data_IF_690418889873
#
_entry.id   IF_690418889873
#
_cell.length_a   1.000
_cell.length_b   1.000
_cell.length_c   1.000
_cell.angle_alpha   90.00
_cell.angle_beta   90.00
_cell.angle_gamma   90.00
#
_symmetry.space_group_name_H-M   'P 1'
#
loop_
_entity.id
_entity.type
_entity.pdbx_description
1 polymer ?
#
# COMPACT_ATOMS: atom_id res chain seq x y z
N UNK A 1 1.33 0.72 17.94
CA UNK A 1 1.30 1.92 17.38
C UNK A 1 2.16 3.03 16.64
N UNK A 2 1.69 3.96 15.56
CA UNK A 2 3.26 4.39 14.71
C UNK A 2 3.73 5.78 15.73
N UNK A 3 4.68 5.80 15.94
CA UNK A 3 5.56 6.39 16.27
C UNK A 3 5.17 6.71 18.13
N UNK A 4 4.59 5.64 18.94
CA UNK A 4 3.66 6.31 20.05
C UNK A 4 2.76 7.30 20.18
N UNK A 5 2.09 7.97 18.92
CA UNK A 5 1.20 8.89 18.78
C UNK A 5 0.21 8.13 17.80
N UNK A 6 0.05 7.35 17.01
CA UNK A 6 -0.97 6.92 15.70
C UNK A 6 -1.30 5.50 16.25
N UNK A 7 -2.72 5.68 17.03
CA UNK A 7 -3.60 4.41 17.13
C UNK A 7 -4.27 3.62 15.49
N UNK A 8 -4.57 2.56 15.63
CA UNK A 8 -5.04 1.41 14.70
C UNK A 8 -5.84 2.18 14.51
N UNK A 9 -6.79 2.76 13.72
CA UNK A 9 -8.62 2.71 13.23
C UNK A 9 -9.18 1.93 13.62
N UNK A 10 -9.17 0.06 12.89
CA UNK A 10 -9.87 -0.84 13.64
C UNK A 10 -9.30 -1.30 14.86
N UNK A 11 -9.20 -1.22 15.74
CA UNK A 11 -8.96 -1.98 17.20
C UNK A 11 -9.74 -3.31 17.75
N UNK A 12 -8.82 -4.16 18.27
CA UNK A 12 -9.67 -5.39 18.97
C UNK A 12 -11.02 -5.33 19.52
N UNK A 13 -10.98 -4.10 20.53
CA UNK A 13 -12.19 -3.71 21.35
C UNK A 13 -13.43 -3.24 20.61
N UNK A 14 -12.88 -2.98 19.16
CA UNK A 14 -14.31 -2.37 18.49
C UNK A 14 -14.40 -3.65 17.94
N UNK A 15 -14.30 -4.79 17.24
CA UNK A 15 -14.08 -5.99 17.06
C UNK A 15 -15.22 -6.92 18.04
N UNK A 16 -14.78 -6.70 19.21
CA UNK A 16 -15.48 -7.20 20.26
C UNK A 16 -16.55 -6.76 20.71
N UNK A 17 -16.78 -5.45 20.87
CA UNK A 17 -18.34 -4.85 21.12
C UNK A 17 -19.35 -4.64 19.95
N UNK A 18 -18.72 -4.57 18.72
CA UNK A 18 -19.41 -4.38 17.50
C UNK A 18 -19.76 -5.93 16.57
N UNK A 19 -20.78 -6.34 16.42
CA UNK A 19 -21.23 -7.52 15.40
C UNK A 19 -21.25 -6.93 14.19
N UNK A 20 -19.83 -6.67 13.43
CA UNK A 20 -19.74 -6.07 11.83
C UNK A 20 -19.90 -7.54 11.25
N UNK A 21 -21.16 -7.74 10.38
CA UNK A 21 -21.08 -8.76 9.55
C UNK A 21 -19.70 -8.78 8.55
N UNK A 22 -19.35 -8.09 8.36
CA UNK A 22 -17.70 -8.51 6.99
C UNK A 22 -16.66 -9.00 8.03
N UNK A 23 -16.52 -8.27 9.65
CA UNK A 23 -15.35 -9.12 10.45
C UNK A 23 -15.81 -10.12 10.70
N UNK A 24 -15.04 -11.28 10.17
CA UNK A 24 -14.54 -12.40 10.53
C UNK A 24 -13.44 -12.72 11.82
N UNK A 25 -13.79 -13.82 12.55
CA UNK A 25 -12.44 -14.35 13.44
C UNK A 25 -12.24 -15.86 13.63
N UNK A 26 -11.30 -15.91 13.01
CA UNK A 26 -10.86 -17.54 13.27
C UNK A 26 -9.53 -17.66 14.56
N UNK A 27 -8.61 -18.70 14.14
CA UNK A 27 -7.73 -19.02 15.14
C UNK A 27 -6.51 -18.04 15.11
N UNK A 28 -6.05 -17.27 14.04
CA UNK A 28 -4.89 -16.47 13.80
C UNK A 28 -5.74 -14.89 14.15
N UNK A 29 -6.60 -15.16 14.51
CA UNK A 29 -7.30 -13.67 14.32
C UNK A 29 -8.28 -13.36 13.66
N UNK A 30 -8.10 -11.65 14.10
CA UNK A 30 -9.75 -10.85 13.11
C UNK A 30 -9.44 -10.79 11.61
N UNK A 31 -9.80 -11.37 10.74
CA UNK A 31 -10.05 -10.85 9.35
C UNK A 31 -10.85 -10.41 8.39
N UNK A 32 -10.68 -10.23 7.20
CA UNK A 32 -12.16 -9.70 6.76
C UNK A 32 -11.57 -10.18 4.92
N UNK A 33 -12.82 -10.67 4.16
CA UNK A 33 -12.38 -10.11 3.00
C UNK A 33 -12.52 -9.44 2.02
N UNK A 34 -12.22 -8.83 1.23
CA UNK A 34 -11.62 -7.58 1.03
C UNK A 34 -12.27 -7.11 -0.10
N UNK A 35 -12.69 -5.84 -0.05
CA UNK A 35 -13.99 -5.49 -1.07
C UNK A 35 -13.47 -5.62 -2.54
N UNK A 36 -12.21 -5.01 -2.58
CA UNK A 36 -11.36 -4.92 -4.05
C UNK A 36 -11.18 -6.60 -4.47
N UNK A 37 -10.85 -7.21 -3.76
CA UNK A 37 -9.95 -8.54 -4.21
C UNK A 37 -10.41 -9.76 -3.49
N UNK A 38 -12.01 -9.61 -2.75
CA UNK A 38 -12.57 -10.84 -2.09
C UNK A 38 -11.24 -11.55 -1.74
N UNK A 39 -10.11 -11.27 -1.09
CA UNK A 39 -9.09 -12.38 -0.64
C UNK A 39 -8.85 -12.06 0.92
N UNK A 40 -9.02 -13.04 1.43
CA UNK A 40 -8.70 -13.18 3.59
C UNK A 40 -7.24 -12.03 3.33
N UNK A 41 -7.76 -11.07 4.41
CA UNK A 41 -7.07 -10.36 5.06
C UNK A 41 -6.64 -10.28 6.67
N UNK A 42 -6.12 -10.72 7.12
CA UNK A 42 -5.99 -10.36 8.56
C UNK A 42 -5.86 -8.95 8.79
N UNK A 43 -5.94 -8.39 9.72
CA UNK A 43 -6.00 -7.35 10.18
C UNK A 43 -5.02 -6.70 10.54
N UNK A 44 -3.99 -7.73 11.52
CA UNK A 44 -3.00 -7.60 11.63
C UNK A 44 -1.28 -7.58 11.22
N UNK A 45 -1.66 -8.50 10.03
CA UNK A 45 -0.59 -8.78 8.98
C UNK A 45 -1.25 -7.28 7.87
N UNK A 46 -1.94 -6.54 7.82
CA UNK A 46 -2.27 -5.24 7.18
C UNK A 46 -1.49 -4.47 7.69
N UNK A 47 -1.38 -4.29 9.15
CA UNK A 47 -1.35 -2.90 10.37
C UNK A 47 0.37 -3.49 10.32
N UNK A 48 0.63 -4.47 10.48
CA UNK A 48 2.22 -4.78 10.53
C UNK A 48 2.77 -4.69 9.11
N UNK A 49 2.38 -4.86 7.72
CA UNK A 49 2.62 -4.12 6.76
C UNK A 49 2.56 -2.83 6.58
N UNK A 50 1.77 -2.24 6.73
CA UNK A 50 1.42 -0.44 7.19
C UNK A 50 2.81 -0.08 8.14
N UNK A 51 2.95 -0.43 9.03
CA UNK A 51 4.13 -0.14 10.09
C UNK A 51 5.53 -0.33 9.45
N UNK A 52 5.62 -1.69 8.56
CA UNK A 52 6.97 -1.76 7.99
C UNK A 52 7.34 -0.20 6.92
N UNK A 53 6.23 -0.21 6.10
CA UNK A 53 5.91 0.91 5.25
C UNK A 53 6.72 2.40 5.64
N UNK A 54 5.60 2.61 6.65
CA UNK A 54 6.05 4.00 7.58
C UNK A 54 7.18 4.24 8.21
N UNK A 55 7.57 3.09 8.77
CA UNK A 55 8.99 3.10 9.25
C UNK A 55 10.41 3.26 8.49
N UNK A 56 9.87 2.35 7.29
CA UNK A 56 11.19 2.87 6.13
C UNK A 56 10.91 3.85 5.37
N UNK A 57 9.58 4.92 4.98
CA UNK A 57 10.01 5.65 4.68
C UNK A 57 10.24 7.13 5.58
N UNK A 58 10.34 6.63 7.01
CA UNK A 58 10.91 7.39 7.94
C UNK A 58 11.84 7.73 7.91
N UNK A 59 12.83 6.86 7.72
CA UNK A 59 14.08 6.42 7.34
C UNK A 59 14.60 6.76 6.56
N UNK A 60 14.25 6.56 5.44
CA UNK A 60 14.34 7.12 3.89
C UNK A 60 14.55 8.28 4.06
N UNK A 61 13.02 9.21 4.29
CA UNK A 61 13.18 10.82 4.36
C UNK A 61 14.48 10.94 5.24
N UNK A 62 14.92 10.77 6.57
CA UNK A 62 15.59 11.28 7.13
C UNK A 62 17.24 11.70 6.37
N UNK A 63 17.23 10.13 5.56
CA UNK A 63 18.48 10.37 4.63
C UNK A 63 18.68 10.98 3.70
N UNK A 64 17.42 11.31 3.22
CA UNK A 64 17.25 12.21 1.90
C UNK A 64 17.61 13.89 2.53
N UNK A 65 16.56 14.36 3.70
CA UNK A 65 17.38 15.19 3.92
C UNK A 65 18.87 16.01 4.16
N UNK A 66 19.33 14.85 4.99
CA UNK A 66 20.79 14.73 5.72
C UNK A 66 21.23 15.16 3.71
N UNK A 67 21.06 14.15 2.91
CA UNK A 67 21.53 14.27 1.60
C UNK A 67 21.10 15.44 0.89
N UNK A 68 20.40 16.57 1.02
CA UNK A 68 19.74 17.60 0.50
C UNK A 68 20.55 18.97 1.18
N UNK A 69 20.52 18.60 2.72
CA UNK A 69 21.13 19.65 3.30
C UNK A 69 22.81 20.04 3.55
N UNK A 70 23.51 18.44 2.73
CA UNK A 70 24.72 18.34 2.71
C UNK A 70 25.12 18.71 0.83
N UNK A 71 24.28 18.66 0.33
CA UNK A 71 24.13 19.17 -1.19
C UNK A 71 24.35 20.47 -1.88
N UNK A 72 25.40 20.59 -2.35
CA UNK A 72 25.39 22.31 -2.59
C UNK A 72 24.07 22.66 -3.67
N UNK A 73 24.11 24.13 -3.62
CA UNK A 73 22.63 24.56 -4.45
C UNK A 73 23.26 24.29 -5.61
N UNK A 74 24.49 24.61 -6.12
CA UNK A 74 24.75 24.87 -7.73
C UNK A 74 24.31 23.21 -8.22
N UNK A 75 24.59 22.18 -7.34
CA UNK A 75 24.60 21.02 -8.00
C UNK A 75 22.56 20.80 -7.97
N UNK A 76 21.98 21.26 -9.14
CA UNK A 76 20.66 21.29 -9.31
C UNK A 76 20.37 20.22 -9.93
N UNK A 77 20.77 19.38 -10.72
CA UNK A 77 20.63 17.94 -11.05
C UNK A 77 20.11 17.12 -9.84
N UNK A 78 21.55 16.72 -9.17
CA UNK A 78 21.51 16.04 -7.38
C UNK A 78 20.48 16.05 -6.59
N UNK A 79 19.70 17.74 -6.76
CA UNK A 79 19.24 18.06 -5.84
C UNK A 79 17.29 17.90 -6.06
N UNK A 80 17.67 18.09 -7.86
CA UNK A 80 15.90 17.75 -8.40
C UNK A 80 15.57 16.05 -7.86
N UNK A 81 16.86 15.31 -8.27
CA UNK A 81 16.68 13.93 -8.15
C UNK A 81 16.28 13.68 -6.66
N UNK A 82 16.78 14.40 -5.52
CA UNK A 82 16.61 13.71 -4.49
C UNK A 82 15.34 14.63 -3.65
N UNK A 83 14.95 15.49 -4.54
CA UNK A 83 13.42 16.18 -3.83
C UNK A 83 12.51 15.38 -5.34
N UNK A 84 12.65 14.91 -5.99
CA UNK A 84 11.69 13.67 -6.97
C UNK A 84 11.22 12.90 -5.91
N UNK A 85 12.70 11.80 -5.38
CA UNK A 85 12.52 10.94 -4.22
C UNK A 85 11.76 11.19 -3.03
N UNK A 86 12.06 12.24 -2.24
CA UNK A 86 11.75 12.63 -1.67
C UNK A 86 10.13 12.78 -1.57
N UNK A 87 9.49 13.54 -2.63
CA UNK A 87 8.26 13.90 -2.96
C UNK A 87 7.38 11.92 -2.69
N UNK A 88 8.15 11.19 -4.02
CA UNK A 88 7.16 9.83 -3.79
C UNK A 88 7.58 9.52 -2.67
N UNK A 89 8.73 9.53 -1.48
CA UNK A 89 8.34 8.52 -0.59
C UNK A 89 6.97 9.38 0.70
N UNK A 90 7.13 10.61 0.30
CA UNK A 90 6.51 11.50 1.12
C UNK A 90 4.64 11.28 1.42
N UNK A 91 4.69 10.80 -0.03
CA UNK A 91 3.40 10.70 -0.48
C UNK A 91 2.89 8.92 0.06
N UNK A 92 4.16 8.22 0.10
CA UNK A 92 3.67 6.71 0.39
C UNK A 92 3.77 7.13 2.16
N UNK A 93 4.70 7.54 3.10
CA UNK A 93 4.45 7.66 4.20
C UNK A 93 3.24 8.46 4.68
N UNK A 94 2.63 9.52 3.83
CA UNK A 94 1.16 10.24 4.41
C UNK A 94 0.20 9.29 3.74
N UNK A 95 0.09 8.14 2.94
CA UNK A 95 -0.76 7.04 2.72
C UNK A 95 -0.66 5.95 3.74
N UNK A 96 0.32 5.89 3.92
CA UNK A 96 0.15 4.27 4.79
C UNK A 96 -0.02 4.64 6.60
N UNK A 97 0.18 6.20 6.85
CA UNK A 97 -0.02 6.95 8.04
C UNK A 97 -1.75 6.95 7.95
N UNK A 98 -2.17 7.56 7.19
CA UNK A 98 -3.32 7.58 6.88
C UNK A 98 -4.45 6.18 6.68
N UNK A 99 -4.21 5.30 6.08
CA UNK A 99 -4.65 4.29 5.87
C UNK A 99 -4.67 3.35 7.71
N UNK A 100 -3.03 3.51 7.90
CA UNK A 100 -3.07 2.58 9.34
C UNK A 100 -4.14 3.73 10.95
N UNK A 101 -4.14 4.65 10.35
CA UNK A 101 -5.07 5.02 11.03
C UNK A 101 -7.05 5.70 10.90
N UNK A 102 -7.44 5.08 9.75
CA UNK A 102 -8.73 4.72 9.40
C UNK A 102 -9.56 3.74 9.92
N UNK A 103 -10.43 4.20 10.75
CA UNK A 103 -11.43 3.28 11.14
C UNK A 103 -12.70 3.27 11.22
N UNK A 104 -12.91 3.91 9.57
CA UNK A 104 -14.36 4.32 9.51
C UNK A 104 -14.97 3.25 7.89
N UNK A 105 -13.60 3.64 7.33
CA UNK A 105 -14.14 2.59 6.18
C UNK A 105 -13.58 1.25 6.18
N UNK A 106 -14.20 -0.17 5.94
CA UNK A 106 -13.00 -1.32 5.95
C UNK A 106 -12.61 -1.34 4.45
N UNK A 107 -13.24 -0.88 3.61
CA UNK A 107 -12.32 -0.59 1.76
C UNK A 107 -10.78 0.02 1.97
N UNK A 108 -10.48 0.30 3.38
CA UNK A 108 -9.15 0.77 3.61
C UNK A 108 -8.14 -0.52 3.65
N UNK A 109 -8.16 -1.88 3.78
CA UNK A 109 -8.35 -2.74 4.28
C UNK A 109 -8.16 -3.44 2.87
N UNK A 110 -6.94 -3.45 2.53
CA UNK A 110 -6.27 -4.22 1.19
C UNK A 110 -4.78 -5.32 1.35
N UNK A 111 -4.44 -5.84 0.59
CA UNK A 111 -3.47 -6.68 0.65
C UNK A 111 -2.42 -5.36 0.17
N UNK A 112 -1.06 -5.80 0.12
CA UNK A 112 0.30 -4.80 0.06
C UNK A 112 0.21 -4.95 -1.43
N UNK A 113 -0.24 -5.93 -1.90
CA UNK A 113 -0.72 -5.00 -3.64
C UNK A 113 -1.34 -3.79 -3.91
N UNK A 114 -2.91 -4.27 -3.55
CA UNK A 114 -3.89 -3.64 -3.78
C UNK A 114 -3.06 -1.37 -3.72
N UNK A 115 -2.75 -1.67 -1.67
CA UNK A 115 -2.24 -0.61 -1.53
C UNK A 115 -1.21 0.20 -2.19
N UNK A 116 0.06 -0.95 -2.93
CA UNK A 116 0.93 -0.42 -4.06
C UNK A 116 0.32 0.22 -5.29
N UNK A 117 -0.43 -0.39 -5.87
CA UNK A 117 -1.40 0.30 -7.18
C UNK A 117 -2.04 1.58 -6.59
N UNK A 118 -2.54 1.54 -5.20
CA UNK A 118 -3.08 3.37 -4.94
C UNK A 118 -2.19 3.83 -4.73
N UNK A 119 -1.02 3.61 -4.50
CA UNK A 119 -0.08 4.64 -4.08
C UNK A 119 0.83 4.66 -5.49
N UNK A 120 0.54 4.11 -6.24
CA UNK A 120 1.33 4.70 -7.57
C UNK A 120 0.43 5.36 -8.20
N UNK A 121 -0.94 4.93 -8.35
CA UNK A 121 -2.00 6.77 -8.65
C UNK A 121 -1.42 7.61 -8.23
N UNK A 122 -1.66 7.46 -7.10
CA UNK A 122 -1.14 9.04 -6.07
C UNK A 122 -0.06 9.26 -6.59
N UNK A 123 1.18 9.11 -6.68
CA UNK A 123 2.01 9.71 -7.46
C UNK A 123 1.87 10.24 -8.55
N UNK A 124 1.07 9.56 -9.47
CA UNK A 124 0.83 9.60 -10.78
C UNK A 124 -0.15 11.27 -11.07
N UNK A 125 -0.85 11.01 -9.65
CA UNK A 125 -1.83 12.17 -9.76
C UNK A 125 -1.05 12.88 -9.27
N UNK A 126 -0.36 13.62 -8.25
CA UNK A 126 0.39 14.10 -7.70
C UNK A 126 1.02 14.76 -8.89
N UNK A 127 2.16 14.38 -9.56
CA UNK A 127 2.55 14.59 -11.10
C UNK A 127 2.26 15.48 -12.07
N UNK A 128 0.24 14.65 -12.31
CA UNK A 128 -0.17 15.36 -13.08
C UNK A 128 -0.28 16.92 -12.70
N UNK A 129 -0.75 17.26 -11.41
CA UNK A 129 -1.16 18.00 -10.80
C UNK A 129 0.46 18.87 -10.43
N UNK A 130 1.18 19.18 -10.11
CA UNK A 130 2.68 19.34 -10.21
C UNK A 130 2.59 19.85 -12.03
N UNK A 131 2.77 19.30 -12.68
CA UNK A 131 2.91 19.62 -14.22
C UNK A 131 1.72 20.98 -14.59
N UNK A 132 0.73 21.06 -13.81
CA UNK A 132 -0.25 22.07 -14.17
C UNK A 132 -0.03 23.10 -13.09
N UNK A 133 1.10 23.16 -12.05
CA UNK A 133 0.86 24.56 -11.29
C UNK A 133 0.15 24.53 -9.98
N UNK A 134 -0.64 22.84 -9.87
CA UNK A 134 -1.60 22.76 -8.80
C UNK A 134 -1.23 22.72 -7.74
N UNK A 135 -0.09 22.29 -7.34
CA UNK A 135 0.82 21.96 -5.80
C UNK A 135 1.61 23.25 -5.64
N UNK A 136 1.17 23.27 -4.21
CA UNK A 136 1.96 24.13 -3.52
C UNK A 136 2.95 23.41 -2.72
N UNK A 137 4.25 23.05 -2.66
CA UNK A 137 4.94 22.29 -2.35
C UNK A 137 6.63 23.67 -1.88
N UNK A 138 7.03 23.58 -0.86
CA UNK A 138 8.21 24.52 -0.35
C UNK A 138 9.53 23.07 -0.89
N UNK A 139 9.18 21.99 -1.13
CA UNK A 139 10.38 20.98 -1.79
C UNK A 139 10.72 21.40 -3.23
N UNK A 140 9.74 21.66 -3.77
CA UNK A 140 9.96 22.53 -5.41
C UNK A 140 10.40 23.56 -5.70
N UNK A 141 11.82 23.83 -6.49
CA UNK A 141 12.46 25.11 -6.92
C UNK A 141 10.97 25.52 -8.14
N UNK A 142 11.66 26.77 -8.09
CA UNK A 142 10.65 27.72 -9.31
C UNK A 142 10.56 27.30 -10.73
N UNK A 143 11.55 26.22 -10.81
CA UNK A 143 11.27 25.30 -12.08
C UNK A 143 11.28 23.69 -11.60
N UNK A 144 10.09 23.56 -11.98
CA UNK A 144 9.50 21.71 -11.07
C UNK A 144 9.97 20.73 -11.92
N UNK A 145 10.34 21.51 -13.52
CA UNK A 145 10.71 20.36 -14.34
C UNK A 145 11.12 19.14 -14.72
N UNK A 146 12.77 19.66 -13.93
CA UNK A 146 13.31 18.17 -13.17
C UNK A 146 13.20 17.97 -12.38
N UNK A 147 12.75 18.04 -11.20
CA UNK A 147 11.58 16.97 -10.50
C UNK A 147 10.17 16.32 -10.73
N UNK A 148 9.79 17.20 -12.17
CA UNK A 148 9.24 15.94 -12.49
C UNK A 148 9.89 15.01 -13.37
N UNK A 149 10.49 15.67 -14.03
CA UNK A 149 11.53 14.18 -14.70
C UNK A 149 11.63 13.49 -14.30
N UNK A 150 12.52 13.62 -13.17
CA UNK A 150 12.86 12.13 -11.98
C UNK A 150 11.81 11.49 -11.57
N UNK A 151 10.46 12.09 -11.19
CA UNK A 151 9.44 11.40 -10.40
C UNK A 151 9.02 9.86 -11.36
N UNK A 152 8.91 10.84 -12.99
CA UNK A 152 8.54 9.78 -13.76
C UNK A 152 9.62 8.99 -13.72
N UNK A 153 10.95 8.81 -14.15
CA UNK A 153 11.62 7.72 -14.48
C UNK A 153 11.77 6.62 -12.91
N UNK A 154 11.83 7.43 -11.67
CA UNK A 154 12.12 6.75 -10.62
C UNK A 154 11.00 5.61 -9.65
N UNK A 155 9.78 6.93 -9.95
CA UNK A 155 8.12 6.41 -8.76
C UNK A 155 8.16 4.71 -8.72
N UNK A 156 8.41 4.07 -10.14
CA UNK A 156 8.51 2.81 -9.54
C UNK A 156 9.07 2.01 -9.11
N UNK A 157 10.44 2.17 -8.72
CA UNK A 157 11.33 1.66 -8.29
C UNK A 157 11.46 1.95 -6.90
N UNK A 158 11.32 3.04 -6.59
CA UNK A 158 10.94 3.82 -5.49
C UNK A 158 9.97 2.81 -4.38
N UNK A 159 9.19 2.93 -5.42
CA UNK A 159 8.05 2.33 -4.42
C UNK A 159 8.08 0.83 -4.40
N UNK A 160 8.88 0.09 -5.17
CA UNK A 160 9.07 -1.51 -5.22
C UNK A 160 9.89 -1.40 -3.83
N UNK A 161 11.23 -0.59 -3.78
CA UNK A 161 11.95 -1.16 -2.96
C UNK A 161 11.02 -0.37 -1.65
N UNK A 162 10.59 0.57 -1.78
CA UNK A 162 10.02 0.86 -0.32
C UNK A 162 9.14 -0.56 0.37
N UNK A 163 7.94 -1.20 -0.92
CA UNK A 163 7.30 -1.92 -0.54
C UNK A 163 8.12 -3.47 -0.27
N UNK A 164 9.26 -3.87 -0.25
CA UNK A 164 9.89 -4.67 -0.70
C UNK A 164 9.13 -5.79 -1.82
N UNK A 165 8.77 -5.16 -2.83
CA UNK A 165 8.19 -5.85 -3.86
C UNK A 165 8.86 -6.28 -5.20
N UNK A 166 8.79 -7.40 -5.62
CA UNK A 166 9.52 -7.99 -6.93
C UNK A 166 9.77 -6.84 -7.89
N UNK A 167 10.85 -7.04 -8.48
CA UNK A 167 11.22 -5.73 -9.87
C UNK A 167 9.93 -5.99 -10.81
N UNK A 168 9.45 -6.93 -11.07
CA UNK A 168 8.15 -7.03 -11.48
C UNK A 168 6.61 -6.16 -11.03
N UNK A 169 6.57 -6.28 -10.05
CA UNK A 169 5.07 -6.32 -9.61
C UNK A 169 4.29 -5.03 -10.19
N UNK A 170 4.98 -4.09 -10.76
CA UNK A 170 4.01 -2.99 -11.39
C UNK A 170 3.94 -2.92 -12.92
N UNK A 171 4.63 -4.31 -13.10
CA UNK A 171 4.47 -4.41 -14.95
C UNK A 171 2.79 -5.17 -14.83
N UNK A 172 2.07 -4.54 -16.34
CA UNK A 172 0.69 -4.73 -16.68
C UNK A 172 1.06 -6.31 -16.78
N UNK A 173 1.45 -6.65 -17.20
CA UNK A 173 1.38 -8.50 -17.73
C UNK A 173 1.88 -9.36 -16.48
N UNK A 174 2.52 -8.79 -15.16
CA UNK A 174 2.61 -9.39 -13.65
C UNK A 174 1.39 -9.13 -13.25
N UNK A 175 0.88 -7.89 -12.91
CA UNK A 175 -0.20 -7.81 -12.57
C UNK A 175 -1.55 -8.81 -12.65
N UNK A 176 -1.93 -8.64 -13.93
CA UNK A 176 -2.48 -10.03 -14.38
C UNK A 176 -2.41 -11.18 -14.11
N UNK A 177 -1.31 -11.42 -14.22
CA UNK A 177 -0.73 -12.76 -13.97
C UNK A 177 -1.20 -13.32 -12.37
N UNK A 178 -0.97 -12.69 -11.71
CA UNK A 178 -0.85 -12.75 -10.14
C UNK A 178 -2.52 -12.46 -9.90
N UNK A 179 -3.03 -11.43 -10.31
CA UNK A 179 -4.52 -11.44 -10.32
C UNK A 179 -5.21 -12.95 -10.93
N UNK A 180 -4.86 -13.53 -11.84
CA UNK A 180 -5.75 -15.07 -12.54
C UNK A 180 -4.95 -16.11 -11.52
N UNK A 181 -3.12 -15.56 -11.00
CA UNK A 181 -3.39 -16.99 -10.19
C UNK A 181 -4.22 -16.98 -8.78
N UNK A 182 -4.38 -15.67 -8.42
CA UNK A 182 -5.27 -15.43 -7.20
C UNK A 182 -6.81 -15.68 -7.17
N UNK A 183 -7.22 -15.67 -8.51
CA UNK A 183 -8.68 -16.35 -9.06
C UNK A 183 -9.11 -17.60 -9.03
N UNK A 184 -7.42 -18.29 -9.61
CA UNK A 184 -7.58 -20.11 -10.04
C UNK A 184 -7.54 -20.64 -8.37
N UNK A 185 -7.09 -19.94 -7.80
CA UNK A 185 -6.48 -20.30 -6.63
C UNK A 185 -8.31 -20.67 -5.50
N UNK A 186 -8.95 -19.32 -5.81
CA UNK A 186 -10.04 -18.83 -5.27
C UNK A 186 -10.93 -19.78 -5.68
N UNK A 187 -10.82 -20.45 -7.20
CA UNK A 187 -11.83 -21.34 -7.88
C UNK A 187 -11.61 -22.52 -7.45
N UNK A 188 -10.67 -22.84 -7.48
CA UNK A 188 -9.96 -24.23 -6.89
C UNK A 188 -10.47 -24.79 -5.65
N UNK A 189 -10.24 -24.13 -4.38
CA UNK A 189 -11.15 -23.53 -3.25
C UNK A 189 -12.43 -24.02 -3.06
N UNK A 190 -13.02 -23.32 -3.89
CA UNK A 190 -14.65 -23.59 -4.04
C UNK A 190 -14.50 -24.83 -4.80
N UNK A 191 -13.84 -25.20 -5.77
CA UNK A 191 -14.46 -26.72 -6.25
C UNK A 191 -14.12 -27.64 -4.97
N UNK A 192 -13.14 -27.45 -4.30
CA UNK A 192 -13.01 -28.44 -3.63
C UNK A 192 -13.54 -28.44 -2.31
N UNK A 193 -14.21 -27.42 -2.05
CA UNK A 193 -15.31 -26.84 -0.65
C UNK A 193 -16.73 -27.65 -1.20
N UNK A 194 -16.89 -27.56 -2.47
CA UNK A 194 -18.11 -28.27 -3.24
C UNK A 194 -18.19 -29.15 -3.45
N UNK A 195 -17.00 -30.42 -3.48
CA UNK A 195 -16.71 -31.61 -3.73
C UNK A 195 -16.56 -32.13 -2.51
N UNK A 196 -16.29 -31.18 -1.41
CA UNK A 196 -16.76 -32.02 -0.04
C UNK A 196 -17.73 -32.06 0.69
N UNK A 197 -18.63 -31.06 0.52
CA UNK A 197 -20.21 -30.73 0.44
C UNK A 197 -20.65 -32.27 -0.10
N UNK A 198 -20.54 -32.55 -1.70
CA UNK A 198 -21.26 -33.73 -2.34
C UNK A 198 -20.79 -34.51 -1.87
N UNK A 199 -19.76 -34.66 -1.37
CA UNK A 199 -19.01 -36.20 -1.23
C UNK A 199 -20.03 -36.49 1.01
N UNK A 200 -20.03 -35.51 1.73
CA UNK A 200 -20.80 -35.26 2.42
C UNK A 200 -22.15 -35.98 2.46
N UNK A 201 -22.62 -34.87 1.43
CA UNK A 201 -24.44 -35.77 1.11
C UNK A 201 -24.50 -37.23 0.68
N UNK A 202 -23.14 -37.56 0.45
CA UNK A 202 -23.41 -38.78 -0.61
C UNK A 202 -23.37 -40.13 0.80
N UNK A 203 -22.18 -39.62 1.87
CA UNK A 203 -22.22 -40.55 3.18
C UNK A 203 -23.29 -40.62 3.85
N UNK A 204 -24.40 -39.51 3.93
CA UNK A 204 -25.82 -39.19 4.83
C UNK A 204 -26.74 -39.73 3.79
N UNK A 205 -26.43 -40.36 2.60
CA UNK A 205 -27.74 -40.94 2.38
C UNK A 205 -27.40 -42.81 1.98
N UNK A 206 -26.44 -43.00 3.01
CA UNK A 206 -26.13 -44.72 3.12
C UNK A 206 -26.22 -44.90 4.75
#
# INVERSE_FOLDING_TARGET
>A
MLDNKFKRGFTVEKFENANEPKVRRDHDGYYINTLSENVKVYFDDYYQFLSNVYMKCKQELEDIDSKISKTPKNHVETLSYLRARKIIIQIAQKSARSFYTDGTNFGVVMTPWCFGTVILEKVEIYRERLARGEVDDNNIPEFAYYVIRYIDEIYKRVLLDIFDFPTDAFKMRWQYSELLKRYSKVLSNITTSLNSVLTMIKNYST
#
